data_IF_665645902040
#
_entry.id   IF_665645902040
#
_cell.length_a   1.000
_cell.length_b   1.000
_cell.length_c   1.000
_cell.angle_alpha   90.00
_cell.angle_beta   90.00
_cell.angle_gamma   90.00
#
_symmetry.space_group_name_H-M   'P 1'
#
loop_
_entity.id
_entity.type
_entity.pdbx_description
1 polymer ?
#
# COMPACT_ATOMS: atom_id res chain seq x y z
N UNK A 1 -1.55 2.18 23.12
CA UNK A 1 -1.60 1.35 23.08
C UNK A 1 -2.12 1.52 22.61
N UNK A 2 -1.63 1.57 23.11
CA UNK A 2 -2.25 0.70 23.01
C UNK A 2 -2.65 1.24 22.82
N UNK A 3 -3.07 0.49 22.70
CA UNK A 3 -3.46 -0.23 22.89
C UNK A 3 -4.02 -0.58 22.49
N UNK A 4 -4.08 -0.41 23.05
CA UNK A 4 -4.37 -1.05 22.99
C UNK A 4 -5.12 -1.43 22.84
N UNK A 5 -5.84 -1.32 23.20
CA UNK A 5 -6.10 -2.58 22.40
C UNK A 5 -7.46 -1.75 22.90
N UNK A 6 -7.18 -2.27 22.60
CA UNK A 6 -7.88 -2.63 22.62
C UNK A 6 -8.67 -2.30 22.29
N UNK A 7 -8.87 -2.05 22.53
CA UNK A 7 -9.51 -2.73 21.69
C UNK A 7 -10.63 -3.13 21.50
N UNK A 8 -10.28 -3.09 21.51
CA UNK A 8 -11.11 -3.62 20.55
C UNK A 8 -11.84 -4.16 20.04
N UNK A 9 -11.92 -3.71 19.79
CA UNK A 9 -14.06 -4.03 19.34
C UNK A 9 -13.99 -2.91 17.90
N UNK A 10 -12.72 -2.10 17.67
CA UNK A 10 -12.78 -1.21 16.92
C UNK A 10 -12.95 -1.74 15.73
N UNK A 11 -13.37 -0.69 14.37
CA UNK A 11 -13.89 -1.79 13.40
C UNK A 11 -12.28 -1.56 12.56
N UNK A 12 -12.13 -2.25 11.82
CA UNK A 12 -10.89 -2.75 10.93
C UNK A 12 -10.68 -1.97 10.13
N UNK A 13 -11.41 -0.81 9.89
CA UNK A 13 -10.36 0.64 9.26
C UNK A 13 -10.06 1.08 9.72
N UNK A 14 -10.23 1.66 11.44
CA UNK A 14 -9.80 2.54 12.04
C UNK A 14 -8.11 2.17 11.97
N UNK A 15 -8.19 0.65 12.92
CA UNK A 15 -7.24 0.09 12.80
C UNK A 15 -5.98 0.11 11.65
N UNK A 16 -6.64 0.68 10.47
CA UNK A 16 -5.78 0.59 8.86
C UNK A 16 -5.47 2.12 8.72
N UNK A 17 -5.77 2.97 9.86
CA UNK A 17 -5.86 3.90 8.88
C UNK A 17 -6.93 4.95 7.79
N UNK A 18 -7.98 3.90 7.85
CA UNK A 18 -8.86 4.40 6.64
C UNK A 18 -8.61 3.51 5.30
N UNK A 19 -7.86 2.60 5.56
CA UNK A 19 -7.59 1.42 4.46
C UNK A 19 -8.25 -0.12 4.61
N UNK A 20 -8.86 0.05 3.32
CA UNK A 20 -9.71 -1.52 3.91
C UNK A 20 -9.46 -3.04 4.73
N UNK A 21 -8.47 -3.14 4.20
CA UNK A 21 -7.83 -4.13 5.74
C UNK A 21 -6.48 -3.56 5.49
N UNK A 22 -5.72 -5.12 5.97
CA UNK A 22 -4.11 -4.52 6.41
C UNK A 22 -3.25 -4.84 5.17
N UNK A 23 -3.73 -5.54 4.02
CA UNK A 23 -2.80 -5.95 2.82
C UNK A 23 -2.52 -4.72 2.44
N UNK A 24 -3.81 -4.01 2.01
CA UNK A 24 -4.01 -2.56 1.30
C UNK A 24 -2.66 -1.41 2.07
N UNK A 25 -3.55 -1.52 3.60
CA UNK A 25 -2.54 -0.51 4.25
C UNK A 25 -1.12 -0.93 4.41
N UNK A 26 -0.57 -2.08 4.40
CA UNK A 26 1.13 -2.58 4.51
C UNK A 26 1.36 -1.57 3.41
N UNK A 27 0.60 -2.36 1.94
CA UNK A 27 1.78 -1.80 1.01
C UNK A 27 1.54 -0.31 0.75
N UNK A 28 0.93 0.68 1.31
CA UNK A 28 0.57 2.00 1.03
C UNK A 28 1.72 2.07 2.01
N UNK A 29 1.81 1.48 3.46
CA UNK A 29 3.08 2.18 3.98
C UNK A 29 4.15 2.22 3.34
N UNK A 30 4.33 1.18 2.96
CA UNK A 30 5.80 0.84 2.18
C UNK A 30 6.03 1.92 0.87
N UNK A 31 4.91 2.15 0.37
CA UNK A 31 5.04 2.79 -0.86
C UNK A 31 5.48 4.46 -0.39
N UNK A 32 4.57 4.72 0.58
CA UNK A 32 5.02 5.82 1.19
C UNK A 32 6.38 6.48 2.00
N UNK A 33 6.64 5.13 2.68
CA UNK A 33 8.14 5.17 3.55
C UNK A 33 9.12 4.77 2.99
N UNK A 34 9.27 4.22 2.02
CA UNK A 34 10.31 3.59 1.18
C UNK A 34 10.76 4.50 -0.21
N UNK A 35 11.70 5.04 0.02
CA UNK A 35 12.33 6.21 -1.08
C UNK A 35 11.97 5.94 -2.37
N UNK A 36 13.11 4.08 -2.58
CA UNK A 36 12.81 3.92 -3.68
C UNK A 36 11.39 3.80 -4.38
N UNK A 37 10.11 2.87 -3.57
CA UNK A 37 9.31 2.69 -4.07
C UNK A 37 8.38 3.86 -4.18
N UNK A 38 8.52 4.83 -3.36
CA UNK A 38 7.93 6.47 -3.63
C UNK A 38 8.47 6.71 -4.89
N UNK A 39 9.92 6.73 -5.34
CA UNK A 39 10.20 7.30 -6.67
C UNK A 39 9.75 6.60 -7.88
N UNK A 40 9.54 4.82 -7.42
CA UNK A 40 8.77 4.55 -8.41
C UNK A 40 7.05 4.84 -8.79
N UNK A 41 6.75 4.86 -7.47
CA UNK A 41 5.59 5.40 -7.48
C UNK A 41 4.74 6.79 -8.18
N UNK A 42 5.51 7.35 -8.36
CA UNK A 42 5.52 8.58 -8.63
C UNK A 42 6.07 8.81 -10.26
N UNK A 43 6.16 7.51 -11.09
CA UNK A 43 6.34 7.88 -12.38
C UNK A 43 5.38 6.76 -13.04
N UNK A 44 4.47 6.07 -11.97
CA UNK A 44 3.23 5.52 -12.84
C UNK A 44 2.17 6.29 -12.78
N UNK A 45 0.71 6.27 -13.63
CA UNK A 45 0.10 6.56 -13.70
C UNK A 45 -0.97 5.67 -13.00
N UNK A 46 -1.03 4.58 -12.68
CA UNK A 46 -2.02 3.59 -11.42
C UNK A 46 -1.46 2.42 -10.86
N UNK A 47 -1.75 1.91 -10.32
CA UNK A 47 -1.22 1.02 -9.62
C UNK A 47 -0.98 -0.33 -10.62
N UNK A 48 -1.48 -1.12 -11.45
CA UNK A 48 -1.17 -2.07 -12.43
C UNK A 48 0.09 -1.69 -13.25
N UNK A 49 0.33 -0.46 -13.27
CA UNK A 49 1.57 -0.12 -13.87
C UNK A 49 2.65 -0.23 -12.69
N UNK A 50 2.54 0.67 -11.95
CA UNK A 50 3.28 0.15 -10.37
C UNK A 50 3.79 -1.24 -10.19
N UNK A 51 2.68 -2.22 -10.40
CA UNK A 51 3.00 -3.75 -9.90
C UNK A 51 3.53 -4.11 -11.02
N UNK A 52 3.42 -3.97 -12.33
CA UNK A 52 4.55 -4.24 -13.13
C UNK A 52 6.08 -3.88 -12.88
N UNK A 53 6.16 -2.54 -12.31
CA UNK A 53 7.76 -2.61 -12.08
C UNK A 53 8.08 -3.22 -11.03
N UNK A 54 7.40 -3.39 -9.73
CA UNK A 54 7.58 -4.22 -8.70
C UNK A 54 7.38 -5.76 -9.12
N UNK A 55 7.36 -5.95 -9.63
CA UNK A 55 7.58 -7.86 -10.48
C UNK A 55 8.82 -8.02 -11.25
N UNK A 56 8.56 -6.43 -11.77
CA UNK A 56 10.33 -6.87 -12.87
C UNK A 56 11.46 -6.26 -12.34
N UNK A 57 11.04 -5.33 -11.24
CA UNK A 57 12.66 -4.92 -10.81
C UNK A 57 12.88 -5.69 -9.97
N UNK A 58 12.09 -5.84 -9.12
CA UNK A 58 12.63 -6.60 -7.67
C UNK A 58 12.41 -8.12 -7.36
N UNK A 59 10.94 -8.58 -8.64
CA UNK A 59 11.14 -9.78 -8.75
C UNK A 59 10.30 -10.61 -7.17
N UNK A 60 9.32 -9.84 -6.72
CA UNK A 60 9.16 -10.27 -5.07
C UNK A 60 7.80 -9.58 -5.37
N UNK A 61 6.67 -10.62 -5.29
CA UNK A 61 5.19 -9.90 -4.95
C UNK A 61 4.78 -9.46 -3.79
N UNK A 62 5.42 -9.62 -2.65
CA UNK A 62 4.90 -9.22 -1.44
C UNK A 62 6.23 -8.06 -0.81
N UNK A 63 5.49 -7.37 0.53
CA UNK A 63 6.35 -6.44 0.84
C UNK A 63 7.47 -6.95 1.90
N UNK A 64 8.31 -6.49 2.55
CA UNK A 64 8.82 -7.19 3.44
C UNK A 64 8.33 -7.63 4.85
N UNK A 65 6.83 -6.80 5.17
CA UNK A 65 5.95 -7.40 5.80
C UNK A 65 5.15 -8.73 6.03
N UNK A 66 5.28 -9.35 4.32
CA UNK A 66 4.54 -10.15 4.01
C UNK A 66 3.21 -9.64 3.15
N UNK A 67 2.88 -8.53 2.92
CA UNK A 67 1.69 -8.46 2.20
C UNK A 67 1.36 -8.54 0.20
N UNK A 68 1.16 -8.76 0.13
CA UNK A 68 1.06 -9.52 -1.26
C UNK A 68 0.16 -8.06 -1.92
N UNK A 69 1.68 -7.27 -2.83
CA UNK A 69 0.98 -6.24 -3.67
C UNK A 69 0.21 -6.65 -4.13
N UNK A 70 -0.66 -7.53 -5.06
CA UNK A 70 -1.47 -7.65 -6.15
C UNK A 70 -2.89 -8.49 -5.33
N UNK A 71 -2.41 -8.56 -3.95
CA UNK A 71 -4.20 -8.84 -3.45
C UNK A 71 -4.49 -7.09 -2.39
N UNK A 72 -3.96 -6.05 -2.60
CA UNK A 72 -3.97 -4.99 -2.42
C UNK A 72 -5.55 -4.52 -2.98
N UNK A 73 -6.36 -3.15 -2.10
CA UNK A 73 -7.54 -3.08 -2.86
C UNK A 73 -7.16 -2.12 -4.24
N UNK A 74 -7.50 -2.40 -5.02
CA UNK A 74 -6.77 -1.84 -6.61
C UNK A 74 -7.81 -0.58 -6.62
N UNK A 75 -8.81 0.07 -5.95
CA UNK A 75 -9.01 1.44 -6.31
C UNK A 75 -8.67 2.22 -5.23
N UNK A 76 -8.42 1.73 -4.09
CA UNK A 76 -7.46 2.50 -3.03
C UNK A 76 -5.93 2.76 -3.66
N UNK A 77 -5.30 1.59 -4.08
CA UNK A 77 -4.27 1.81 -4.39
C UNK A 77 -4.12 2.87 -5.71
N UNK A 78 -4.79 2.97 -6.34
CA UNK A 78 -4.65 3.76 -7.91
C UNK A 78 -5.01 4.90 -7.51
N UNK A 79 -5.75 5.44 -6.48
CA UNK A 79 -5.68 6.73 -5.84
C UNK A 79 -4.54 7.22 -4.96
N UNK A 80 -4.08 6.68 -4.40
CA UNK A 80 -2.41 7.04 -4.03
C UNK A 80 -1.65 7.06 -4.58
N UNK A 81 -1.50 5.96 -6.03
CA UNK A 81 -0.81 6.22 -6.91
C UNK A 81 -0.86 7.69 -7.76
N UNK A 82 -2.04 7.93 -8.26
CA UNK A 82 -2.31 9.20 -8.75
C UNK A 82 -2.17 10.06 -7.59
N UNK A 83 -2.12 10.67 -6.62
CA UNK A 83 -2.21 11.57 -5.71
C UNK A 83 -0.23 11.71 -5.83
N UNK A 84 0.33 10.59 -5.64
CA UNK A 84 1.67 10.24 -5.63
C UNK A 84 2.02 11.07 -7.10
N UNK A 85 1.99 10.83 -8.15
CA UNK A 85 2.23 11.27 -9.48
C UNK A 85 1.79 12.80 -9.79
N UNK A 86 0.66 13.24 -8.86
CA UNK A 86 0.40 14.19 -9.52
C UNK A 86 -0.56 14.18 -10.88
N UNK A 87 -1.42 13.15 -11.03
CA UNK A 87 -2.40 12.94 -12.20
C UNK A 87 -4.15 13.40 -12.02
#
# INVERSE_FOLDING_TARGET
MFQTAINLTDTPKKEYNGWSDWTTWNCALWIGGDEGLYNIAKDCEDYPEFLQYIYGVFENDATPDGADWGEADLTEMNEMIQEISGL
#
